data_IF_025390525418
#
_entry.id   IF_025390525418
#
_cell.length_a   1.000
_cell.length_b   1.000
_cell.length_c   1.000
_cell.angle_alpha   90.00
_cell.angle_beta   90.00
_cell.angle_gamma   90.00
#
_symmetry.space_group_name_H-M   'P 1'
#
loop_
_entity.id
_entity.type
_entity.pdbx_description
1 polymer ?
#
# COMPACT_ATOMS: atom_id res chain seq x y z
N UNK A 1 -28.37 -16.84 16.06
CA UNK A 1 -27.67 -15.97 16.21
C UNK A 1 -27.54 -14.32 15.95
N UNK A 2 -27.38 -14.02 17.25
CA UNK A 2 -27.65 -12.18 17.41
C UNK A 2 -26.99 -11.25 16.87
N UNK A 3 -27.67 -10.45 16.14
CA UNK A 3 -26.73 -9.41 15.64
C UNK A 3 -25.95 -9.13 16.08
N UNK A 4 -25.55 -8.82 17.53
CA UNK A 4 -24.23 -8.12 18.32
C UNK A 4 -23.00 -9.25 18.43
N UNK A 5 -23.40 -10.62 17.96
CA UNK A 5 -22.31 -11.45 17.92
C UNK A 5 -21.72 -11.23 16.80
N UNK A 6 -22.12 -10.91 15.29
CA UNK A 6 -21.98 -10.52 14.08
C UNK A 6 -21.41 -8.96 14.07
N UNK A 7 -21.50 -8.03 14.90
CA UNK A 7 -20.70 -6.81 15.07
C UNK A 7 -19.60 -7.27 15.62
N UNK A 8 -19.52 -8.04 16.83
CA UNK A 8 -18.32 -8.26 17.21
C UNK A 8 -17.32 -8.52 16.08
N UNK A 9 -17.78 -10.02 15.59
CA UNK A 9 -16.94 -10.69 14.93
C UNK A 9 -16.37 -9.19 13.36
N UNK A 10 -16.85 -8.85 12.96
CA UNK A 10 -16.46 -7.80 12.26
C UNK A 10 -15.66 -6.62 12.56
N UNK A 11 -15.83 -6.47 13.57
CA UNK A 11 -14.84 -5.52 14.64
C UNK A 11 -13.61 -6.04 15.10
N UNK A 12 -13.44 -6.98 15.16
CA UNK A 12 -12.25 -8.03 15.36
C UNK A 12 -11.21 -8.59 13.82
N UNK A 13 -12.01 -8.53 12.84
CA UNK A 13 -11.90 -8.87 11.35
C UNK A 13 -10.83 -7.39 11.08
N UNK A 14 -11.60 -6.49 11.86
CA UNK A 14 -11.29 -5.14 11.07
C UNK A 14 -9.89 -4.25 11.80
N UNK A 15 -9.74 -4.85 12.82
CA UNK A 15 -8.41 -4.20 13.78
C UNK A 15 -7.59 -5.43 13.26
N UNK A 16 -7.21 -6.65 12.81
CA UNK A 16 -6.20 -7.74 12.56
C UNK A 16 -5.49 -6.80 11.01
N UNK A 17 -6.57 -6.65 10.13
CA UNK A 17 -6.29 -6.65 8.71
C UNK A 17 -5.42 -5.21 8.89
N UNK A 18 -5.36 -3.64 9.47
CA UNK A 18 -5.05 -2.30 9.37
C UNK A 18 -3.85 -2.17 10.24
N UNK A 19 -3.50 -3.28 11.52
CA UNK A 19 -2.23 -3.13 12.56
C UNK A 19 -1.36 -3.56 12.13
N UNK A 20 -1.21 -5.12 11.19
CA UNK A 20 0.05 -5.79 10.98
C UNK A 20 0.33 -5.00 9.78
N UNK A 21 -0.04 -5.00 8.90
CA UNK A 21 1.03 -4.06 7.90
C UNK A 21 1.17 -2.62 7.32
N UNK A 22 0.45 -1.91 8.66
CA UNK A 22 0.53 -0.60 8.74
C UNK A 22 2.37 -0.49 9.62
N UNK A 23 1.96 -1.48 10.77
CA UNK A 23 3.36 -1.55 11.69
C UNK A 23 4.32 -1.76 10.92
N UNK A 24 4.79 -2.74 9.52
CA UNK A 24 5.73 -3.34 8.84
C UNK A 24 6.21 -2.44 8.74
N UNK A 25 4.85 -1.62 7.46
CA UNK A 25 5.76 -0.47 6.81
C UNK A 25 6.23 0.34 7.07
N UNK A 26 5.83 1.28 8.72
CA UNK A 26 6.36 2.38 9.13
C UNK A 26 7.86 1.86 9.85
N UNK A 27 8.09 0.59 10.40
CA UNK A 27 9.13 0.82 11.33
C UNK A 27 10.51 0.65 10.19
N UNK A 28 9.86 0.33 9.21
CA UNK A 28 11.24 0.12 7.94
C UNK A 28 11.53 1.53 7.25
N UNK A 29 10.95 2.64 7.60
CA UNK A 29 11.12 3.93 7.22
C UNK A 29 11.78 4.72 7.63
N UNK A 30 11.68 5.20 9.11
CA UNK A 30 12.61 5.41 10.07
C UNK A 30 13.60 4.91 10.63
N UNK A 31 14.05 3.97 10.19
CA UNK A 31 15.56 2.99 10.89
C UNK A 31 16.49 4.01 10.41
N UNK A 32 16.69 5.14 9.64
CA UNK A 32 18.18 5.26 8.97
C UNK A 32 18.26 7.11 9.00
N UNK A 33 17.63 7.02 10.03
CA UNK A 33 18.81 9.01 10.19
C UNK A 33 18.70 9.08 11.95
N UNK A 34 19.71 8.18 12.65
CA UNK A 34 20.44 8.57 13.69
C UNK A 34 21.42 9.47 13.12
N UNK A 35 21.12 11.00 12.71
CA UNK A 35 22.44 11.68 12.76
C UNK A 35 22.67 12.23 13.59
N UNK A 36 24.22 12.18 14.82
CA UNK A 36 24.30 12.55 15.63
C UNK A 36 24.24 14.27 15.92
N UNK A 37 23.22 14.69 16.96
CA UNK A 37 23.38 16.41 16.73
C UNK A 37 23.53 16.03 18.21
N UNK A 38 24.23 16.46 19.17
CA UNK A 38 24.57 16.85 20.52
C UNK A 38 24.04 18.54 20.33
N UNK A 39 22.97 18.28 20.70
CA UNK A 39 21.66 19.77 21.44
C UNK A 39 21.51 19.29 23.18
N UNK A 40 22.84 19.55 23.42
CA UNK A 40 22.19 19.74 24.76
C UNK A 40 22.53 21.34 24.78
N UNK A 41 21.45 22.05 25.49
CA UNK A 41 21.15 22.94 26.54
C UNK A 41 19.81 23.64 25.89
N UNK A 42 19.26 23.50 27.18
CA UNK A 42 17.84 24.30 27.08
C UNK A 42 16.66 23.69 27.18
N UNK A 43 15.97 22.82 27.96
CA UNK A 43 15.13 23.88 28.72
C UNK A 43 15.00 22.66 30.04
N UNK A 44 14.55 23.43 31.44
CA UNK A 44 14.36 22.75 32.22
C UNK A 44 13.12 23.25 32.68
N UNK A 45 12.57 22.32 33.48
CA UNK A 45 11.17 22.22 34.71
C UNK A 45 9.24 22.13 33.55
N UNK A 46 9.34 20.93 34.19
CA UNK A 46 7.85 19.78 34.25
C UNK A 46 8.36 18.46 35.06
N UNK A 47 7.75 17.96 36.03
CA UNK A 47 7.91 17.28 37.14
C UNK A 47 7.50 16.03 36.79
N UNK A 48 8.54 15.22 37.14
CA UNK A 48 8.46 13.08 36.91
C UNK A 48 7.12 13.11 37.03
N UNK A 49 6.57 11.58 36.01
CA UNK A 49 5.29 10.97 36.05
C UNK A 49 6.08 9.75 36.22
N UNK A 50 5.97 8.55 37.06
CA UNK A 50 7.13 7.32 37.29
C UNK A 50 7.39 6.39 35.84
N UNK A 51 7.67 6.14 35.13
CA UNK A 51 8.03 5.44 34.59
C UNK A 51 9.34 4.44 34.86
N UNK A 52 9.01 3.04 34.33
CA UNK A 52 10.23 1.82 34.27
C UNK A 52 11.57 2.46 34.30
N UNK A 53 12.55 2.76 34.57
CA UNK A 53 13.49 2.87 34.37
C UNK A 53 14.71 1.69 34.04
N UNK A 54 14.51 1.44 33.07
CA UNK A 54 15.05 -0.32 32.79
C UNK A 54 16.75 0.72 32.58
N UNK A 55 17.55 0.49 33.72
CA UNK A 55 18.48 0.36 33.27
C UNK A 55 19.52 -0.03 32.46
N UNK A 56 20.16 0.26 31.35
CA UNK A 56 20.75 0.06 30.27
C UNK A 56 22.06 -0.58 30.68
N UNK A 57 22.40 -1.90 31.14
CA UNK A 57 24.29 -1.90 31.11
C UNK A 57 24.72 -1.72 29.78
N UNK A 58 25.78 -1.46 29.70
CA UNK A 58 26.89 -1.34 28.40
C UNK A 58 28.11 -2.45 28.80
N UNK A 59 28.47 -2.96 28.32
CA UNK A 59 29.89 -4.14 28.73
C UNK A 59 30.70 -3.66 27.51
N UNK A 60 31.70 -2.83 28.12
CA UNK A 60 32.69 -2.97 26.76
C UNK A 60 33.62 -4.37 26.12
N UNK A 61 33.05 -4.13 24.91
CA UNK A 61 34.15 -5.64 23.96
C UNK A 61 32.83 -6.78 23.73
N UNK A 62 31.27 -6.28 23.41
CA UNK A 62 30.44 -6.81 22.89
C UNK A 62 29.13 -6.07 22.46
N UNK A 63 29.00 -5.85 20.96
CA UNK A 63 28.08 -5.07 20.62
C UNK A 63 26.68 -5.38 20.94
N UNK A 64 26.22 -5.74 22.18
CA UNK A 64 24.92 -6.53 22.75
C UNK A 64 23.98 -5.45 23.89
N UNK A 65 23.56 -5.03 23.26
CA UNK A 65 22.71 -4.23 24.43
C UNK A 65 21.94 -5.24 24.85
N UNK A 66 21.80 -5.51 26.42
CA UNK A 66 20.84 -6.20 26.87
C UNK A 66 19.49 -5.53 27.10
N UNK A 67 18.00 -5.06 26.56
CA UNK A 67 16.61 -4.65 26.94
C UNK A 67 16.41 -6.08 27.86
N UNK A 68 16.41 -5.74 29.11
CA UNK A 68 15.55 -6.85 29.90
C UNK A 68 14.42 -7.41 29.54
N UNK A 69 14.19 -8.18 28.73
CA UNK A 69 12.54 -8.70 28.26
C UNK A 69 12.84 -9.65 28.62
N UNK A 70 12.18 -10.75 29.56
CA UNK A 70 12.55 -11.68 29.84
C UNK A 70 11.64 -12.88 28.73
N UNK A 71 13.45 -13.23 28.44
CA UNK A 71 12.74 -14.54 27.10
C UNK A 71 11.98 -15.61 27.78
N UNK A 72 10.91 -15.76 27.16
CA UNK A 72 10.40 -16.99 27.17
C UNK A 72 10.53 -17.61 25.76
N UNK A 73 10.71 -18.93 25.97
CA UNK A 73 11.05 -20.14 25.25
C UNK A 73 12.11 -20.16 24.49
N UNK A 74 12.98 -21.08 24.75
CA UNK A 74 14.08 -21.32 23.05
C UNK A 74 13.20 -21.97 22.10
N UNK A 75 13.10 -21.70 21.35
CA UNK A 75 12.96 -21.78 19.62
C UNK A 75 13.48 -22.84 19.23
N UNK A 76 13.74 -24.46 19.18
CA UNK A 76 15.01 -25.22 18.73
C UNK A 76 14.91 -24.57 17.19
N UNK A 77 16.49 -25.00 17.07
CA UNK A 77 16.95 -25.09 15.54
C UNK A 77 16.46 -25.10 14.76
N UNK A 78 15.87 -24.58 13.93
CA UNK A 78 15.34 -25.51 12.13
C UNK A 78 16.24 -25.55 11.51
N UNK A 79 16.89 -26.86 11.86
CA UNK A 79 18.35 -27.05 10.84
C UNK A 79 17.70 -28.84 10.61
N UNK A 80 16.81 -29.43 10.54
CA UNK A 80 16.40 -30.49 10.28
C UNK A 80 16.36 -30.89 8.49
N UNK A 81 17.84 -31.12 8.07
CA UNK A 81 18.06 -31.69 7.02
C UNK A 81 18.75 -33.08 7.19
N UNK A 82 18.02 -34.19 6.96
CA UNK A 82 18.33 -35.47 6.92
C UNK A 82 19.64 -35.79 6.34
N UNK A 83 21.26 -35.41 6.94
CA UNK A 83 21.95 -36.28 6.15
C UNK A 83 22.05 -37.53 6.19
N UNK A 84 21.52 -37.65 5.05
CA UNK A 84 21.83 -39.44 4.89
C UNK A 84 23.28 -40.12 4.69
N UNK A 85 23.55 -40.69 5.85
CA UNK A 85 24.83 -41.61 6.12
C UNK A 85 24.82 -42.10 4.98
N UNK A 86 26.02 -41.94 4.06
CA UNK A 86 26.25 -43.04 3.29
C UNK A 86 27.50 -44.28 3.66
N UNK A 87 27.06 -45.21 3.61
CA UNK A 87 27.84 -46.54 3.83
C UNK A 87 29.05 -45.97 3.86
N UNK A 88 30.02 -46.18 3.88
CA UNK A 88 31.81 -46.47 3.68
C UNK A 88 32.08 -47.12 2.82
N UNK A 89 32.47 -46.50 1.46
CA UNK A 89 32.86 -46.99 0.78
C UNK A 89 33.55 -48.31 1.10
N UNK A 90 33.31 -49.02 -0.06
CA UNK A 90 33.92 -50.49 0.16
C UNK A 90 35.00 -51.35 -0.85
N UNK A 91 36.29 -51.27 -1.42
CA UNK A 91 37.06 -51.60 -2.04
C UNK A 91 36.40 -52.54 -2.99
N UNK A 92 36.63 -52.84 -4.12
CA UNK A 92 36.10 -53.73 -5.23
C UNK A 92 36.97 -55.00 -4.43
N UNK A 93 36.40 -56.29 -4.27
CA UNK A 93 37.12 -57.08 -4.34
C UNK A 93 37.68 -57.57 -5.75
N UNK A 94 39.16 -58.23 -5.24
CA UNK A 94 39.92 -58.68 -6.31
C UNK A 94 39.57 -59.04 -7.75
N UNK A 95 39.74 -58.20 -8.98
CA UNK A 95 39.55 -58.77 -10.32
C UNK A 95 39.60 -60.09 -10.98
N UNK A 96 38.71 -60.87 -10.75
CA UNK A 96 38.73 -61.93 -11.32
C UNK A 96 38.99 -61.58 -12.90
N UNK A 97 39.85 -62.41 -13.58
CA UNK A 97 40.20 -62.35 -14.95
C UNK A 97 38.92 -62.54 -15.72
N UNK A 98 38.81 -61.77 -16.17
CA UNK A 98 37.54 -61.68 -17.50
C UNK A 98 38.22 -62.87 -18.81
N UNK A 99 37.05 -64.07 -18.13
CA UNK A 99 37.02 -64.70 -19.64
C UNK A 99 36.40 -64.26 -20.78
N UNK A 100 36.99 -64.14 -21.92
CA UNK A 100 36.58 -63.48 -23.31
C UNK A 100 35.96 -64.22 -24.22
N UNK A 101 34.73 -64.42 -24.41
CA UNK A 101 34.60 -65.26 -25.30
C UNK A 101 34.80 -64.60 -26.93
N UNK A 102 34.97 -65.72 -27.57
CA UNK A 102 35.08 -65.34 -29.48
C UNK A 102 34.45 -64.12 -29.93
N UNK A 103 35.32 -63.38 -31.03
CA UNK A 103 35.49 -62.33 -31.31
C UNK A 103 33.53 -61.92 -31.78
N UNK A 104 33.51 -61.10 -31.29
CA UNK A 104 32.45 -60.47 -31.82
C UNK A 104 32.43 -59.85 -33.44
N UNK A 105 31.07 -59.84 -33.67
CA UNK A 105 31.37 -59.45 -35.67
C UNK A 105 32.30 -57.62 -35.49
N UNK A 106 32.65 -57.52 -36.10
CA UNK A 106 32.92 -55.69 -36.52
C UNK A 106 31.98 -54.94 -37.13
N UNK A 107 30.42 -55.01 -36.36
CA UNK A 107 29.81 -53.94 -36.25
C UNK A 107 30.52 -52.72 -36.00
N UNK A 108 30.84 -51.68 -37.56
CA UNK A 108 31.69 -50.52 -37.57
C UNK A 108 30.68 -49.41 -36.68
N UNK A 109 30.92 -49.36 -35.26
CA UNK A 109 30.44 -48.48 -34.92
C UNK A 109 31.00 -47.11 -35.17
N UNK A 110 29.98 -46.27 -36.42
CA UNK A 110 30.43 -44.94 -36.49
C UNK A 110 30.38 -43.95 -35.14
N UNK A 111 30.78 -42.95 -35.30
CA UNK A 111 30.88 -42.06 -34.24
C UNK A 111 29.64 -41.04 -34.66
N UNK A 112 28.57 -40.86 -34.03
CA UNK A 112 27.57 -40.11 -34.58
C UNK A 112 28.30 -38.37 -34.98
N UNK A 113 27.78 -37.96 -35.94
CA UNK A 113 28.84 -36.79 -36.91
C UNK A 113 28.50 -35.72 -36.42
N UNK A 114 29.99 -35.53 -35.87
CA UNK A 114 29.95 -34.16 -34.91
C UNK A 114 29.81 -33.06 -36.22
N UNK A 115 28.51 -32.92 -36.78
CA UNK A 115 28.28 -32.21 -37.79
C UNK A 115 26.92 -31.28 -37.63
N UNK A 116 26.66 -31.40 -36.23
CA UNK A 116 25.47 -30.22 -36.23
C UNK A 116 26.04 -29.30 -35.23
N UNK A 117 26.65 -27.62 -35.99
CA UNK A 117 26.55 -26.80 -35.47
C UNK A 117 25.74 -26.74 -35.00
N UNK A 118 25.04 -26.60 -33.69
CA UNK A 118 24.12 -26.21 -32.74
C UNK A 118 24.75 -24.77 -32.50
N UNK A 119 23.42 -23.74 -33.50
CA UNK A 119 23.51 -22.20 -33.15
C UNK A 119 23.11 -22.33 -31.86
N UNK A 120 23.87 -22.29 -31.06
CA UNK A 120 23.80 -21.61 -29.42
C UNK A 120 23.25 -20.07 -29.40
N UNK A 121 21.94 -20.00 -29.64
CA UNK A 121 20.76 -19.10 -29.98
C UNK A 121 20.90 -18.54 -28.50
N UNK A 122 22.87 -17.64 -28.24
CA UNK A 122 22.96 -16.73 -27.36
C UNK A 122 22.30 -15.39 -27.08
N UNK A 123 20.59 -15.65 -27.48
CA UNK A 123 19.56 -14.02 -27.43
C UNK A 123 19.19 -14.06 -26.10
N UNK A 124 19.53 -14.97 -25.52
CA UNK A 124 18.96 -15.17 -23.86
C UNK A 124 20.12 -14.32 -23.31
N UNK A 125 21.02 -14.73 -23.65
CA UNK A 125 22.49 -14.06 -22.94
C UNK A 125 22.85 -12.33 -23.46
N UNK A 126 22.62 -12.26 -24.79
CA UNK A 126 22.85 -11.20 -25.20
C UNK A 126 21.43 -9.66 -24.47
N UNK A 127 20.50 -10.83 -24.07
CA UNK A 127 19.81 -9.69 -23.41
C UNK A 127 19.37 -9.58 -21.69
N UNK A 128 20.15 -11.03 -21.13
CA UNK A 128 21.35 -10.64 -19.67
C UNK A 128 22.03 -9.73 -19.58
N UNK A 129 22.90 -9.69 -20.42
CA UNK A 129 24.18 -8.84 -20.40
C UNK A 129 23.72 -7.30 -20.95
N UNK A 130 22.47 -6.86 -21.37
CA UNK A 130 21.66 -5.39 -21.77
C UNK A 130 21.27 -5.29 -20.28
N UNK A 131 20.58 -5.79 -19.91
CA UNK A 131 19.67 -5.85 -18.37
C UNK A 131 21.04 -5.76 -17.64
N UNK A 132 22.53 -6.38 -17.16
CA UNK A 132 23.34 -6.43 -16.40
C UNK A 132 23.54 -4.65 -16.73
N UNK A 133 23.91 -4.71 -17.91
CA UNK A 133 24.51 -3.09 -18.25
C UNK A 133 23.74 -2.15 -17.79
N UNK A 134 22.42 -2.35 -18.10
CA UNK A 134 21.61 -1.45 -17.98
C UNK A 134 21.56 -0.79 -15.86
N UNK A 135 21.18 -1.99 -15.16
CA UNK A 135 20.90 -2.13 -13.66
C UNK A 135 22.52 -1.51 -13.10
N UNK A 136 23.59 -2.09 -13.79
CA UNK A 136 25.05 -1.70 -13.53
C UNK A 136 25.22 0.34 -13.72
N UNK A 137 24.96 0.36 -14.95
CA UNK A 137 24.90 1.68 -15.04
C UNK A 137 23.85 2.93 -14.24
N UNK A 138 23.25 2.25 -14.14
CA UNK A 138 21.81 2.82 -13.21
C UNK A 138 22.29 3.06 -11.55
N UNK A 139 22.76 2.01 -10.93
CA UNK A 139 23.23 1.40 -9.64
C UNK A 139 24.69 2.66 -9.86
N UNK A 140 25.25 3.02 -10.48
CA UNK A 140 26.44 3.96 -10.70
C UNK A 140 26.11 5.38 -10.54
N UNK A 141 24.73 5.56 -11.44
CA UNK A 141 24.27 6.66 -11.21
C UNK A 141 23.69 7.18 -9.55
N UNK A 142 23.06 6.29 -9.14
CA UNK A 142 22.48 6.81 -8.22
C UNK A 142 23.65 6.49 -6.76
N UNK A 143 24.84 6.30 -7.12
CA UNK A 143 25.83 6.50 -5.91
C UNK A 143 26.42 7.87 -6.63
N UNK A 144 26.42 8.28 -7.63
CA UNK A 144 26.98 9.48 -8.06
C UNK A 144 26.26 10.90 -7.73
N UNK A 145 24.56 10.57 -8.22
CA UNK A 145 23.97 11.29 -8.14
C UNK A 145 23.22 11.78 -6.23
N UNK A 146 23.55 10.98 -5.65
CA UNK A 146 22.97 10.64 -3.74
C UNK A 146 22.36 11.46 -3.49
N UNK A 147 23.06 12.53 -3.39
CA UNK A 147 22.78 14.06 -2.73
C UNK A 147 21.79 14.81 -3.51
N UNK A 148 21.83 14.96 -4.71
CA UNK A 148 21.01 15.69 -5.61
C UNK A 148 19.63 14.80 -5.72
N UNK A 149 19.46 14.18 -5.69
CA UNK A 149 17.89 13.29 -5.26
C UNK A 149 17.35 13.01 -3.88
N UNK A 150 18.59 13.22 -3.09
CA UNK A 150 18.06 13.71 -1.60
C UNK A 150 17.37 14.59 -1.48
N UNK A 151 18.18 15.88 -2.43
CA UNK A 151 17.84 16.98 -2.38
C UNK A 151 16.29 17.10 -2.65
N UNK A 152 16.89 16.71 -3.93
CA UNK A 152 14.80 17.16 -4.69
C UNK A 152 13.44 16.15 -3.91
N UNK A 153 13.97 15.37 -3.24
CA UNK A 153 13.32 14.44 -2.81
C UNK A 153 12.51 14.77 -1.57
N UNK A 154 13.63 15.69 -0.82
CA UNK A 154 13.04 16.46 0.33
C UNK A 154 12.44 17.77 0.00
N UNK A 155 12.77 18.12 -0.78
CA UNK A 155 11.93 19.44 -1.67
C UNK A 155 10.50 18.89 -1.85
N UNK A 156 10.66 17.41 -2.53
CA UNK A 156 9.06 16.95 -2.80
C UNK A 156 7.95 16.91 -1.53
N UNK A 157 9.07 16.42 -0.65
CA UNK A 157 8.29 16.01 0.70
C UNK A 157 7.58 17.38 1.26
N UNK A 158 8.62 18.14 1.36
CA UNK A 158 8.14 19.63 2.25
C UNK A 158 7.13 19.96 1.46
N UNK A 159 7.02 19.92 -0.30
CA UNK A 159 5.74 20.91 -0.56
C UNK A 159 4.56 20.16 -0.87
N UNK A 160 4.92 18.67 -0.70
CA UNK A 160 3.36 17.65 -0.53
C UNK A 160 3.13 17.82 1.06
N UNK A 161 3.87 18.05 2.11
CA UNK A 161 3.20 18.65 3.57
C UNK A 161 2.30 19.78 3.40
N UNK A 162 3.33 20.63 2.81
CA UNK A 162 2.75 22.10 2.76
C UNK A 162 1.33 22.01 2.20
N UNK A 163 1.00 21.82 1.11
CA UNK A 163 -0.12 20.84 0.18
C UNK A 163 -1.13 20.42 1.59
N UNK A 164 -0.91 19.25 1.93
CA UNK A 164 -1.75 18.75 3.04
C UNK A 164 -2.32 19.61 4.28
N UNK A 165 -1.02 20.29 4.76
CA UNK A 165 -1.43 21.27 5.48
C UNK A 165 -2.52 22.23 4.89
N UNK A 166 -2.39 22.82 4.13
CA UNK A 166 -3.32 23.61 3.53
C UNK A 166 -4.78 23.36 3.10
N UNK A 167 -4.20 22.29 2.77
CA UNK A 167 -5.54 21.68 2.96
C UNK A 167 -6.65 21.84 3.57
N UNK A 168 -6.04 20.43 4.82
CA UNK A 168 -6.27 20.74 6.17
C UNK A 168 -6.91 22.19 7.16
N UNK A 169 -6.01 22.89 6.67
CA UNK A 169 -6.26 24.81 7.14
C UNK A 169 -7.79 24.97 6.54
N UNK A 170 -8.02 24.81 5.27
CA UNK A 170 -8.86 25.15 4.75
C UNK A 170 -10.16 24.37 5.09
N UNK A 171 -10.41 23.47 5.26
CA UNK A 171 -11.16 22.21 6.03
C UNK A 171 -11.56 22.77 7.05
N UNK A 172 -11.07 23.04 8.14
CA UNK A 172 -10.92 24.06 9.30
C UNK A 172 -11.57 25.07 9.23
N UNK A 173 -10.99 25.84 8.41
CA UNK A 173 -11.51 27.24 7.81
C UNK A 173 -13.56 27.07 8.05
N UNK A 174 -13.53 25.90 6.50
CA UNK A 174 -14.87 25.74 6.24
C UNK A 174 -15.68 24.98 7.40
N UNK A 175 -15.29 24.40 8.11
CA UNK A 175 -15.87 24.06 9.18
C UNK A 175 -16.34 25.45 10.40
N UNK A 176 -15.68 26.27 10.64
CA UNK A 176 -15.35 27.08 11.50
C UNK A 176 -16.35 28.27 10.86
N UNK A 177 -16.73 28.52 9.54
CA UNK A 177 -17.45 29.02 9.17
C UNK A 177 -18.85 28.71 8.16
N UNK A 178 -19.03 27.75 9.12
CA UNK A 178 -20.26 26.41 8.49
C UNK A 178 -21.62 27.44 9.26
N UNK A 179 -22.10 27.63 9.08
CA UNK A 179 -23.40 28.26 9.66
C UNK A 179 -24.60 27.09 9.85
N UNK A 180 -25.08 26.53 10.45
CA UNK A 180 -26.10 25.45 10.20
C UNK A 180 -27.43 26.11 9.76
N UNK A 181 -27.72 27.13 10.48
CA UNK A 181 -29.18 27.73 9.92
C UNK A 181 -29.36 28.17 8.92
N UNK A 182 -28.31 28.98 8.14
CA UNK A 182 -28.20 29.13 6.78
C UNK A 182 -28.12 28.15 5.54
N UNK A 183 -27.76 27.37 6.06
CA UNK A 183 -27.35 25.56 5.93
C UNK A 183 -28.33 25.03 5.60
N UNK A 184 -29.32 24.75 6.41
CA UNK A 184 -30.70 24.45 6.18
C UNK A 184 -31.84 25.43 5.75
N UNK A 185 -31.32 26.54 5.91
CA UNK A 185 -32.15 27.77 4.73
C UNK A 185 -31.98 27.28 3.37
N UNK A 186 -30.74 27.64 3.45
CA UNK A 186 -30.61 27.36 1.65
C UNK A 186 -30.75 25.67 1.23
N UNK A 187 -30.95 24.69 2.04
CA UNK A 187 -31.46 23.00 1.89
C UNK A 187 -33.42 23.28 1.56
N UNK A 188 -34.07 24.07 2.46
CA UNK A 188 -35.31 24.58 2.12
C UNK A 188 -35.68 25.70 1.46
N UNK A 189 -34.69 26.24 0.87
CA UNK A 189 -35.09 27.25 -0.26
C UNK A 189 -34.87 26.50 -1.52
N UNK A 190 -33.59 25.56 -1.86
CA UNK A 190 -33.58 24.76 -2.84
C UNK A 190 -35.26 23.72 -2.92
N UNK A 191 -35.89 23.26 -1.54
CA UNK A 191 -36.51 22.48 -1.66
C UNK A 191 -38.30 23.26 -2.11
N UNK A 192 -38.15 24.79 -1.90
CA UNK A 192 -39.24 25.44 -1.82
C UNK A 192 -39.25 26.27 -3.72
N UNK A 193 -38.18 26.59 -3.79
CA UNK A 193 -38.10 26.79 -5.01
C UNK A 193 -38.89 25.74 -6.22
N UNK A 194 -39.51 26.67 -6.78
CA UNK A 194 -40.35 26.04 -8.21
C UNK A 194 -39.99 25.21 -9.65
N UNK A 195 -39.93 23.77 -9.07
CA UNK A 195 -39.29 23.04 -10.77
C UNK A 195 -39.77 23.33 -11.75
N UNK A 196 -40.20 24.50 -12.18
CA UNK A 196 -40.60 24.63 -14.14
C UNK A 196 -40.11 23.46 -14.98
N UNK A 197 -40.91 22.99 -15.43
CA UNK A 197 -40.59 22.26 -16.55
C UNK A 197 -39.81 22.95 -17.54
N UNK A 198 -38.93 22.75 -18.62
CA UNK A 198 -38.30 23.13 -19.88
C UNK A 198 -39.27 23.10 -21.11
N UNK A 199 -40.18 22.49 -20.94
CA UNK A 199 -41.39 22.50 -22.17
C UNK A 199 -42.86 22.48 -21.50
N UNK A 200 -43.53 23.00 -22.08
CA UNK A 200 -45.39 23.34 -21.50
C UNK A 200 -46.09 22.34 -23.21
N UNK A 201 -47.23 21.68 -22.78
CA UNK A 201 -47.60 21.11 -24.08
C UNK A 201 -46.57 20.20 -25.20
N UNK A 202 -45.49 19.91 -24.66
CA UNK A 202 -44.48 19.13 -26.08
C UNK A 202 -43.39 20.46 -26.55
N UNK A 203 -44.04 21.75 -26.36
CA UNK A 203 -42.94 22.83 -26.83
C UNK A 203 -41.53 23.06 -26.32
N UNK A 204 -40.66 23.64 -26.59
CA UNK A 204 -39.75 23.94 -25.89
C UNK A 204 -39.82 25.71 -26.20
N UNK A 205 -40.85 26.09 -24.72
CA UNK A 205 -40.69 27.82 -24.93
C UNK A 205 -40.10 28.51 -23.85
N UNK A 206 -39.59 29.56 -23.77
CA UNK A 206 -38.89 30.70 -22.80
C UNK A 206 -39.76 30.20 -21.39
N UNK A 207 -38.59 30.12 -20.21
CA UNK A 207 -39.21 30.01 -19.21
C UNK A 207 -40.23 31.02 -18.66
N UNK A 208 -40.09 32.22 -19.10
CA UNK A 208 -41.09 33.21 -18.28
C UNK A 208 -42.17 32.84 -18.72
N UNK A 209 -42.57 32.88 -20.13
CA UNK A 209 -43.87 32.14 -21.03
C UNK A 209 -44.77 31.05 -20.19
N UNK A 210 -43.82 29.82 -19.98
CA UNK A 210 -43.92 28.30 -18.71
C UNK A 210 -44.90 29.05 -17.95
N UNK A 211 -44.21 30.24 -16.94
CA UNK A 211 -44.73 30.47 -16.04
C UNK A 211 -45.92 31.15 -16.34
N UNK A 212 -46.02 32.05 -17.17
CA UNK A 212 -47.20 32.75 -17.30
C UNK A 212 -48.60 31.76 -17.88
N UNK A 213 -48.32 30.85 -18.42
CA UNK A 213 -48.80 29.72 -19.22
C UNK A 213 -49.55 28.73 -18.05
N UNK A 214 -48.72 28.89 -17.00
CA UNK A 214 -48.55 27.78 -15.69
C UNK A 214 -49.85 28.43 -14.76
N UNK A 215 -49.20 30.15 -14.62
CA UNK A 215 -50.11 30.52 -13.09
C UNK A 215 -51.58 31.11 -13.67
N UNK A 216 -51.98 31.02 -14.89
CA UNK A 216 -52.87 31.22 -16.31
C UNK A 216 -53.51 29.93 -15.63
N UNK A 217 -53.04 28.71 -15.86
CA UNK A 217 -54.04 27.80 -15.51
C UNK A 217 -54.39 27.27 -14.06
N UNK A 218 -53.27 27.89 -12.95
CA UNK A 218 -53.89 27.34 -11.65
C UNK A 218 -54.91 28.49 -11.54
N UNK A 219 -54.84 30.12 -11.72
CA UNK A 219 -55.98 30.97 -11.16
C UNK A 219 -57.64 30.49 -11.96
N UNK A 220 -57.39 29.95 -13.44
CA UNK A 220 -58.61 29.53 -13.97
C UNK A 220 -58.53 28.51 -12.83
N UNK A 221 -58.22 27.16 -12.15
CA UNK A 221 -58.77 26.34 -11.81
C UNK A 221 -59.06 27.14 -10.26
N UNK A 222 -58.41 27.78 -9.77
CA UNK A 222 -58.94 28.45 -8.39
C UNK A 222 -60.09 29.04 -8.45
N UNK A 223 -60.31 29.90 -10.04
CA UNK A 223 -61.79 30.61 -9.92
C UNK A 223 -62.69 29.38 -9.68
N UNK A 224 -62.49 28.31 -10.35
CA UNK A 224 -63.39 26.85 -10.37
C UNK A 224 -63.97 26.69 -8.79
N UNK A 225 -62.96 26.67 -8.21
CA UNK A 225 -63.08 26.37 -7.12
C UNK A 225 -63.61 26.98 -5.82
N UNK A 226 -63.53 28.26 -6.11
CA UNK A 226 -63.77 29.70 -4.93
C UNK A 226 -65.20 29.89 -5.16
N UNK A 227 -65.93 28.92 -6.46
CA UNK A 227 -67.30 29.59 -6.47
C UNK A 227 -68.49 29.27 -5.71
N UNK A 228 -68.88 30.45 -4.75
CA UNK A 228 -69.66 30.17 -3.93
C UNK A 228 -70.44 29.12 -4.09
N UNK A 229 -71.03 28.03 -3.27
CA UNK A 229 -71.63 26.78 -3.02
C UNK A 229 -73.31 27.89 -2.59
N UNK A 230 -73.64 28.46 -3.47
CA UNK A 230 -75.07 28.88 -2.98
C UNK A 230 -76.20 26.95 -2.18
N UNK A 231 -75.97 27.75 -0.55
CA UNK A 231 -76.75 26.64 0.09
C UNK A 231 -78.28 27.07 -0.35
N UNK A 232 -79.07 26.26 -0.76
CA UNK A 232 -80.34 26.38 -1.13
C UNK A 232 -81.41 26.08 0.33
#
# INVERSE_FOLDING_TARGET
MSINTLYAAFRKLAVDRIGAAAATATARYYSTQQINLDVSRFMHNVPSSAVPVHDIKFKPGTLSIDFGIPTRRSVPSIIEMPVARIPPLREPTKSLPLEYDSPLPQTSVDLPTIGGNFEKQAVRMIVIRRKKMKKHKRRKLRKKMKFVWARMRQRRNVEKIKRFNNEMIAKIKMAQAFDAKKYVQGRLDILNKERIPRTFRGEILPLEMIKKLRDEKQAKKDARLNKPILKL
#
